data_IF_263637222120
#
_entry.id   IF_263637222120
#
_cell.length_a   1.000
_cell.length_b   1.000
_cell.length_c   1.000
_cell.angle_alpha   90.00
_cell.angle_beta   90.00
_cell.angle_gamma   90.00
#
_symmetry.space_group_name_H-M   'P 1'
#
loop_
_entity.id
_entity.type
_entity.pdbx_description
1 polymer ?
#
# COMPACT_ATOMS: atom_id res chain seq x y z
N UNK A 1 14.10 -15.46 16.38
CA UNK A 1 14.61 -14.50 16.05
C UNK A 1 13.32 -13.73 15.29
N UNK A 2 13.53 -12.27 15.95
CA UNK A 2 11.75 -11.87 15.14
C UNK A 2 12.22 -11.57 14.15
N UNK A 3 12.25 -11.68 12.73
CA UNK A 3 12.15 -11.51 11.02
C UNK A 3 12.02 -9.94 11.09
N UNK A 4 12.40 -8.94 10.57
CA UNK A 4 12.03 -7.46 11.02
C UNK A 4 11.37 -7.37 9.35
N UNK A 5 10.24 -7.00 9.47
CA UNK A 5 9.27 -6.97 8.46
C UNK A 5 8.92 -5.12 7.71
N UNK A 6 9.22 -5.40 6.88
CA UNK A 6 8.74 -3.85 6.36
C UNK A 6 7.40 -3.66 5.89
N UNK A 7 6.67 -2.58 6.59
CA UNK A 7 5.86 -2.36 6.55
C UNK A 7 5.23 -1.37 5.77
N UNK A 8 3.96 -1.85 4.42
CA UNK A 8 3.73 -1.10 3.86
C UNK A 8 2.26 -0.63 4.07
N UNK A 9 1.78 0.65 4.51
CA UNK A 9 0.24 1.10 4.40
C UNK A 9 0.18 2.26 3.47
N UNK A 10 -1.17 2.01 3.17
CA UNK A 10 -2.28 2.47 2.04
C UNK A 10 -3.12 3.20 2.78
N UNK A 11 -3.33 4.21 3.11
CA UNK A 11 -4.34 5.15 4.27
C UNK A 11 -4.83 6.30 3.33
N UNK A 12 -6.46 6.47 3.05
CA UNK A 12 -7.16 7.59 3.35
C UNK A 12 -6.72 8.84 3.60
N UNK A 13 -6.56 9.72 3.32
CA UNK A 13 -5.81 11.16 3.48
C UNK A 13 -6.81 12.37 2.73
N UNK A 14 -8.23 11.85 2.81
CA UNK A 14 -9.10 12.71 2.22
C UNK A 14 -9.52 12.71 1.16
N UNK A 15 -8.58 13.18 -0.14
CA UNK A 15 -9.04 13.00 -1.22
C UNK A 15 -7.75 12.53 -2.58
N UNK A 16 -6.98 11.42 -1.36
CA UNK A 16 -6.55 10.86 -2.32
C UNK A 16 -5.70 9.54 -1.08
N UNK A 17 -5.00 8.95 -1.67
CA UNK A 17 -4.13 8.01 -1.07
C UNK A 17 -2.50 7.78 -0.92
N UNK A 18 -2.70 8.40 0.80
CA UNK A 18 -1.09 8.28 1.26
C UNK A 18 -0.62 6.97 1.28
N UNK A 19 0.22 7.09 0.70
CA UNK A 19 1.45 5.46 1.26
C UNK A 19 2.10 5.25 2.23
N UNK A 20 2.32 4.63 2.59
CA UNK A 20 3.16 5.13 3.84
C UNK A 20 4.61 3.52 4.03
N UNK A 21 5.85 3.96 4.28
CA UNK A 21 6.53 2.80 4.77
C UNK A 21 6.70 3.01 6.09
N UNK A 22 6.94 2.20 7.00
CA UNK A 22 7.25 2.32 8.18
C UNK A 22 7.02 3.31 9.03
N UNK A 23 5.75 3.97 9.11
CA UNK A 23 4.85 5.21 9.30
C UNK A 23 5.62 6.75 8.68
N UNK A 24 6.38 6.35 7.71
CA UNK A 24 6.98 7.71 7.00
C UNK A 24 5.97 7.78 5.04
N UNK A 25 5.31 8.63 5.14
CA UNK A 25 4.49 9.34 3.77
C UNK A 25 5.84 9.15 2.69
N UNK A 26 5.67 7.82 2.02
CA UNK A 26 6.95 8.15 0.74
C UNK A 26 5.53 8.30 -0.38
N UNK A 27 4.65 8.27 -0.73
CA UNK A 27 4.02 9.07 -2.23
C UNK A 27 2.45 9.25 -1.38
N UNK A 28 2.00 9.65 -2.59
CA UNK A 28 0.09 10.39 -2.81
C UNK A 28 0.06 10.18 -3.97
N UNK A 29 -0.96 9.14 -3.99
CA UNK A 29 -1.84 8.78 -5.24
C UNK A 29 -3.59 9.27 -5.21
N UNK A 30 -3.91 9.94 -6.71
CA UNK A 30 -5.67 9.91 -6.71
C UNK A 30 -5.96 8.74 -6.81
N UNK A 31 -5.73 7.83 -7.66
CA UNK A 31 -6.29 6.53 -8.03
C UNK A 31 -5.89 5.68 -6.87
N UNK A 32 -7.06 4.38 -6.25
CA UNK A 32 -6.96 3.73 -5.75
C UNK A 32 -6.14 2.19 -6.19
N UNK A 33 -6.20 2.64 -7.26
CA UNK A 33 -5.79 1.16 -7.76
C UNK A 33 -4.08 1.53 -7.92
N UNK A 34 -3.81 2.76 -8.95
CA UNK A 34 -2.47 3.40 -8.47
C UNK A 34 -1.63 3.25 -7.37
N UNK A 35 -2.36 3.36 -6.28
CA UNK A 35 -1.66 3.65 -4.73
C UNK A 35 -1.30 1.76 -4.51
N UNK A 36 -2.24 1.10 -5.02
CA UNK A 36 -1.66 -0.44 -4.56
C UNK A 36 -1.20 -0.98 -5.34
N UNK A 37 -0.85 -0.51 -6.66
CA UNK A 37 0.16 -0.52 -7.72
C UNK A 37 1.74 -0.14 -7.48
N UNK A 38 1.65 0.83 -6.79
CA UNK A 38 2.83 2.05 -5.75
C UNK A 38 3.49 0.69 -5.02
N UNK A 39 2.94 0.84 -3.88
CA UNK A 39 2.94 -0.10 -2.94
C UNK A 39 3.38 -1.04 -3.03
N UNK A 40 2.64 -2.18 -4.21
CA UNK A 40 3.41 -3.32 -4.61
C UNK A 40 4.66 -3.76 -5.35
N UNK A 41 4.87 -2.80 -6.21
CA UNK A 41 5.66 -2.36 -6.78
C UNK A 41 6.84 -2.20 -6.18
N UNK A 42 6.64 -1.30 -4.79
CA UNK A 42 8.16 -1.23 -3.67
C UNK A 42 8.54 -2.20 -2.76
N UNK A 43 7.32 -3.07 -2.71
CA UNK A 43 7.22 -4.35 -1.61
C UNK A 43 7.64 -5.10 -2.66
N UNK A 44 7.85 -5.25 -3.89
CA UNK A 44 8.29 -6.68 -4.80
C UNK A 44 9.70 -6.22 -4.73
N UNK A 45 10.05 -5.15 -4.88
CA UNK A 45 11.36 -4.43 -5.55
C UNK A 45 12.29 -4.99 -3.68
N UNK A 46 11.72 -4.52 -2.67
CA UNK A 46 12.72 -4.84 -1.42
C UNK A 46 12.84 -6.49 -1.46
N UNK A 47 11.32 -6.68 -1.43
CA UNK A 47 12.01 -8.60 -1.83
C UNK A 47 13.03 -8.83 -2.47
N UNK A 48 12.99 -8.45 -3.64
CA UNK A 48 14.05 -9.07 -4.94
C UNK A 48 15.26 -8.56 -4.23
N UNK A 49 15.25 -7.58 -3.93
CA UNK A 49 16.69 -6.81 -3.49
C UNK A 49 17.51 -6.67 -2.49
N UNK A 50 16.67 -6.98 -1.40
CA UNK A 50 17.15 -7.13 -0.66
C UNK A 50 16.84 -8.48 0.80
N UNK A 51 15.85 -9.34 0.32
CA UNK A 51 15.23 -10.48 0.61
C UNK A 51 14.38 -10.85 2.05
N UNK A 52 13.77 -9.31 2.11
CA UNK A 52 13.16 -8.81 3.17
C UNK A 52 11.45 -9.34 3.24
N UNK A 53 11.01 -9.48 4.38
CA UNK A 53 10.02 -9.42 4.36
C UNK A 53 8.91 -8.36 4.30
N UNK A 54 8.22 -8.34 3.54
CA UNK A 54 7.61 -6.88 3.44
C UNK A 54 5.91 -7.23 3.69
N UNK A 55 5.38 -6.46 3.99
CA UNK A 55 3.92 -6.32 4.56
C UNK A 55 2.98 -5.24 3.77
N UNK A 56 1.98 -5.65 2.74
CA UNK A 56 1.73 -4.23 2.37
C UNK A 56 0.17 -4.38 3.45
N UNK A 57 -0.13 -3.18 3.88
CA UNK A 57 -1.70 -3.72 3.98
C UNK A 57 -2.53 -2.31 3.65
N UNK A 58 -3.59 -2.15 3.88
CA UNK A 58 -4.44 -1.06 3.54
C UNK A 58 -5.62 -0.82 4.40
N UNK A 59 -6.26 0.75 4.67
CA UNK A 59 -7.28 0.92 5.71
C UNK A 59 -8.14 0.60 5.18
N UNK A 60 -9.79 0.21 6.16
CA UNK A 60 -10.97 0.25 6.28
C UNK A 60 -11.61 1.13 4.76
N UNK A 61 -11.22 2.00 4.33
CA UNK A 61 -11.75 2.65 3.21
C UNK A 61 -11.21 2.38 2.03
N UNK A 62 -9.80 2.20 1.95
CA UNK A 62 -9.30 1.33 0.66
C UNK A 62 -9.87 0.21 0.23
N UNK A 63 -10.53 -0.41 0.89
CA UNK A 63 -11.22 -2.46 0.90
C UNK A 63 -13.01 -1.54 0.68
N UNK A 64 -13.27 -0.34 1.09
CA UNK A 64 -14.28 -0.44 0.73
C UNK A 64 -14.70 -0.03 -1.07
N UNK A 65 -13.61 1.31 -1.19
CA UNK A 65 -13.75 1.83 -2.86
C UNK A 65 -13.43 0.44 -3.14
N UNK A 66 -12.35 -0.27 -3.33
CA UNK A 66 -12.27 -1.50 -4.00
C UNK A 66 -13.89 -2.22 -4.37
N UNK A 67 -14.79 -2.57 -3.35
CA UNK A 67 -15.30 -3.13 -3.24
C UNK A 67 -16.89 -2.41 -4.31
N UNK A 68 -16.59 -0.82 -3.97
CA UNK A 68 -17.40 -0.09 -4.70
C UNK A 68 -17.06 -0.61 -6.22
N UNK A 69 -15.73 -0.30 -6.27
CA UNK A 69 -15.16 -0.04 -8.46
C UNK A 69 -15.54 -1.67 -8.48
N UNK A 70 -15.36 -2.84 -8.01
CA UNK A 70 -16.01 -4.17 -8.27
C UNK A 70 -17.23 -4.63 -8.82
N UNK A 71 -17.88 -3.70 -8.21
CA UNK A 71 -19.65 -3.60 -8.62
C UNK A 71 -19.86 -2.49 -9.43
N UNK A 72 -19.27 -1.67 -10.00
CA UNK A 72 -19.24 -0.91 -10.77
C UNK A 72 -18.66 -1.42 -12.36
N UNK A 73 -17.89 -2.60 -12.11
CA UNK A 73 -17.26 -3.32 -13.64
C UNK A 73 -18.59 -4.24 -14.07
#
# INVERSE_FOLDING_TARGET
MNQYVIEYHIADVGHAWGIFREGVQMAVRKDPGDAIAFANFFADRETRMAARHVRVSADRHMHQTLSELRRAA
#
